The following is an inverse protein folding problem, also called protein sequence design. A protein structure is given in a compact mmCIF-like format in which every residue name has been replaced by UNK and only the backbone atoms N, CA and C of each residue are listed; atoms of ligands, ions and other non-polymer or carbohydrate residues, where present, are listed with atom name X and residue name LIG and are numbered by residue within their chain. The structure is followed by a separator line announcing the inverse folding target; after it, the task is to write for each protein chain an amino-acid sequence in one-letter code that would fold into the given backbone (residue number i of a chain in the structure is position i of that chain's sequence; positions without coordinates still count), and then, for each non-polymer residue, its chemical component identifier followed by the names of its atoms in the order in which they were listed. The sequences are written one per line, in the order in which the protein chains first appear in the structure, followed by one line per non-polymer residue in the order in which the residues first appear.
data_IF_535224930287
#
_entry.id   IF_535224930287
#
_cell.length_a   1.000
_cell.length_b   1.000
_cell.length_c   1.000
_cell.angle_alpha   90.00
_cell.angle_beta   90.00
_cell.angle_gamma   90.00
#
_symmetry.space_group_name_H-M   'P 1'
#
loop_
_entity.id
_entity.type
_entity.pdbx_description
1 polymer ?
#
# COMPACT_ATOMS: atom_id res chain seq x y z
N UNK A 1 11.42 14.20 -1.56
CA UNK A 1 11.16 13.26 -0.59
C UNK A 1 10.49 13.71 0.51
N UNK A 2 9.33 12.66 0.80
CA UNK A 2 8.23 13.05 1.14
C UNK A 2 8.50 12.98 2.74
N UNK A 3 7.46 13.37 4.28
CA UNK A 3 8.00 13.29 5.73
C UNK A 3 8.76 12.18 6.09
N UNK A 4 7.58 11.01 5.56
CA UNK A 4 8.03 9.94 6.02
C UNK A 4 9.56 9.20 5.60
N UNK A 5 9.77 9.82 4.22
CA UNK A 5 11.04 9.20 4.14
C UNK A 5 12.12 10.22 4.63
N UNK A 6 11.79 11.15 4.88
CA UNK A 6 12.74 12.12 6.02
C UNK A 6 13.18 11.40 7.26
N UNK A 7 11.81 11.48 7.96
CA UNK A 7 11.87 10.56 9.41
C UNK A 7 12.89 9.07 8.92
N UNK A 8 12.96 8.74 8.10
CA UNK A 8 13.74 7.44 7.69
C UNK A 8 14.84 7.45 7.70
N UNK A 9 15.22 9.21 6.82
CA UNK A 9 16.62 9.69 6.75
C UNK A 9 16.97 10.50 7.70
N UNK A 10 16.22 10.51 8.65
CA UNK A 10 17.33 11.03 10.04
C UNK A 10 17.05 9.74 11.18
N UNK A 11 16.34 8.74 10.80
CA UNK A 11 17.08 7.47 11.83
C UNK A 11 17.92 6.79 10.99
N UNK A 12 18.38 7.00 9.41
CA UNK A 12 19.66 6.26 9.14
C UNK A 12 20.71 7.25 9.66
N UNK A 13 20.92 8.89 9.63
CA UNK A 13 21.50 9.90 10.44
C UNK A 13 22.17 9.01 11.76
N UNK A 14 21.14 8.80 12.46
CA UNK A 14 20.97 8.61 14.54
C UNK A 14 21.49 7.23 14.10
N UNK A 15 21.17 6.12 13.54
CA UNK A 15 22.00 4.67 12.68
C UNK A 15 23.68 4.99 12.89
N UNK A 16 23.94 5.39 11.72
CA UNK A 16 25.48 5.75 11.45
C UNK A 16 26.35 6.23 12.78
N UNK A 17 25.55 7.53 13.49
CA UNK A 17 26.40 8.13 14.71
C UNK A 17 25.89 7.03 16.13
N UNK A 18 25.26 5.95 16.12
CA UNK A 18 25.14 4.74 17.47
C UNK A 18 26.49 5.18 18.02
N UNK A 19 27.54 4.67 17.56
CA UNK A 19 28.59 4.82 18.59
C UNK A 19 28.77 6.17 19.02
N UNK A 20 28.66 7.29 18.74
CA UNK A 20 28.48 8.58 19.76
C UNK A 20 27.82 8.45 20.87
N UNK A 21 27.12 7.28 20.88
CA UNK A 21 25.59 7.58 22.07
C UNK A 21 24.38 8.07 21.73
N UNK A 22 24.56 9.34 22.70
CA UNK A 22 23.38 10.35 22.30
C UNK A 22 24.07 11.58 21.58
N UNK A 23 23.31 12.00 20.71
CA UNK A 23 23.91 13.68 20.08
C UNK A 23 23.00 14.41 20.23
N UNK A 24 23.70 15.50 20.72
CA UNK A 24 23.01 16.62 21.28
C UNK A 24 22.75 17.36 20.10
N UNK A 25 21.64 18.26 20.66
CA UNK A 25 20.29 18.83 19.84
C UNK A 25 21.27 19.88 18.55
N UNK A 26 21.65 20.61 19.53
CA UNK A 26 22.78 21.82 18.50
C UNK A 26 23.72 21.19 17.62
N UNK A 27 24.03 19.71 17.57
CA UNK A 27 25.06 18.80 16.93
C UNK A 27 24.16 18.38 15.85
N UNK A 28 22.94 17.72 15.81
CA UNK A 28 21.96 17.62 15.09
C UNK A 28 21.96 18.27 13.31
N UNK A 29 21.60 19.73 13.48
CA UNK A 29 21.81 20.25 12.31
C UNK A 29 22.78 20.18 11.67
N UNK A 30 24.09 19.84 12.03
CA UNK A 30 25.91 19.97 11.54
C UNK A 30 25.87 18.39 11.06
N UNK A 31 25.12 17.52 11.46
CA UNK A 31 25.23 15.82 10.68
C UNK A 31 24.25 16.27 9.77
N UNK A 32 22.98 16.47 9.94
CA UNK A 32 22.24 16.28 9.22
C UNK A 32 21.88 17.23 7.42
N UNK A 33 22.40 18.77 8.06
CA UNK A 33 22.51 19.47 6.62
C UNK A 33 23.81 19.62 6.34
N UNK A 34 24.03 20.37 5.03
CA UNK A 34 24.94 20.59 4.65
C UNK A 34 25.78 21.61 5.17
N UNK A 35 26.76 22.10 5.51
CA UNK A 35 27.38 23.17 6.07
C UNK A 35 27.48 24.68 5.90
N UNK A 36 26.71 24.64 4.30
CA UNK A 36 26.52 26.10 3.92
C UNK A 36 25.05 26.28 4.27
N UNK A 37 23.75 25.64 4.52
CA UNK A 37 22.92 25.85 5.19
C UNK A 37 22.93 26.32 6.49
N UNK A 38 23.17 25.36 7.34
CA UNK A 38 23.61 25.81 8.63
C UNK A 38 23.94 27.26 9.37
N UNK A 39 25.01 27.58 8.14
CA UNK A 39 25.56 28.71 8.31
C UNK A 39 25.24 30.25 8.11
N UNK A 40 23.59 29.81 7.36
CA UNK A 40 22.77 31.04 7.15
C UNK A 40 22.47 32.03 8.58
N UNK A 41 21.75 32.82 8.52
CA UNK A 41 21.64 33.71 9.21
C UNK A 41 20.41 33.06 10.17
N UNK A 42 19.19 33.09 9.10
CA UNK A 42 17.94 32.59 9.47
C UNK A 42 17.90 30.93 9.98
N UNK A 43 18.76 30.40 9.38
CA UNK A 43 18.83 29.01 10.09
C UNK A 43 17.85 28.35 10.99
N UNK A 44 17.98 29.02 12.08
CA UNK A 44 17.45 28.99 13.13
C UNK A 44 15.61 28.65 13.34
N UNK A 45 15.40 29.88 12.14
CA UNK A 45 13.77 30.44 12.05
C UNK A 45 13.14 29.74 10.78
N UNK A 46 14.08 28.96 10.15
CA UNK A 46 13.65 28.67 8.48
C UNK A 46 13.30 26.84 8.80
N UNK A 47 12.80 26.70 7.86
CA UNK A 47 12.08 25.18 7.90
C UNK A 47 12.64 24.28 7.51
N UNK A 48 14.26 24.32 7.55
CA UNK A 48 14.98 23.33 7.67
C UNK A 48 14.60 22.68 9.35
N UNK A 49 14.94 23.93 10.25
CA UNK A 49 14.99 23.85 11.41
C UNK A 49 14.00 23.13 11.87
N UNK A 50 12.82 23.67 11.84
CA UNK A 50 11.29 23.97 12.04
C UNK A 50 11.18 22.05 11.80
N UNK A 51 11.38 21.32 10.28
CA UNK A 51 11.58 19.92 10.10
C UNK A 51 11.84 19.08 10.85
N UNK A 52 13.73 19.76 10.57
CA UNK A 52 14.43 18.75 12.15
C UNK A 52 13.47 18.16 13.36
N UNK A 53 13.67 19.65 13.71
CA UNK A 53 12.65 20.04 15.08
C UNK A 53 11.43 18.87 15.19
N UNK A 54 10.23 18.75 14.30
CA UNK A 54 9.30 18.04 14.28
C UNK A 54 9.64 16.45 13.80
N UNK A 55 10.80 15.98 13.22
CA UNK A 55 10.93 14.82 12.93
C UNK A 55 11.06 14.53 14.10
N UNK A 56 12.50 15.23 14.90
CA UNK A 56 12.89 14.35 16.23
C UNK A 56 11.15 13.90 17.60
N UNK A 57 10.81 15.15 17.88
CA UNK A 57 9.48 14.76 18.41
C UNK A 57 8.68 14.01 18.17
N UNK A 58 8.54 13.95 16.57
CA UNK A 58 7.80 12.93 15.90
C UNK A 58 8.05 11.24 16.46
N UNK A 59 9.63 11.18 15.99
CA UNK A 59 10.24 9.95 15.91
C UNK A 59 9.98 9.74 17.74
N UNK A 60 9.90 10.43 18.61
CA UNK A 60 10.42 10.28 19.97
C UNK A 60 8.59 9.87 20.36
N UNK A 61 7.84 10.25 19.86
CA UNK A 61 6.28 10.11 20.36
C UNK A 61 6.03 8.66 20.19
N UNK A 62 6.57 8.02 18.31
CA UNK A 62 6.32 6.92 18.09
C UNK A 62 7.76 5.87 18.78
N UNK A 63 8.10 6.64 19.86
CA UNK A 63 8.80 5.23 20.29
C UNK A 63 10.63 4.43 19.35
N UNK A 64 10.61 5.41 18.36
CA UNK A 64 11.74 4.98 17.51
C UNK A 64 12.90 5.90 17.69
N UNK A 65 13.12 6.91 18.41
CA UNK A 65 13.99 7.87 18.98
C UNK A 65 13.80 7.90 20.41
N UNK A 66 14.74 7.68 21.55
CA UNK A 66 15.25 8.18 22.72
C UNK A 66 15.26 9.48 22.69
N UNK A 67 14.95 10.36 23.44
CA UNK A 67 15.84 11.60 24.15
C UNK A 67 15.57 11.71 25.54
N UNK A 68 16.63 12.19 25.40
CA UNK A 68 17.62 12.55 27.24
C UNK A 68 17.31 13.47 27.75
N UNK A 69 16.83 14.29 28.38
CA UNK A 69 16.91 15.89 28.85
C UNK A 69 16.33 16.51 27.74
N UNK A 70 15.35 16.28 27.15
CA UNK A 70 14.80 17.01 26.00
C UNK A 70 15.81 17.61 24.82
N UNK A 71 17.01 17.57 24.92
CA UNK A 71 18.11 17.71 24.26
C UNK A 71 19.39 16.51 23.94
N UNK A 72 19.60 15.86 23.83
CA UNK A 72 20.10 14.75 23.50
C UNK A 72 19.66 13.50 23.10
N UNK A 73 19.68 12.86 21.68
CA UNK A 73 19.08 11.97 20.84
C UNK A 73 19.39 11.27 20.49
N UNK A 74 18.82 9.50 20.00
CA UNK A 74 19.41 8.62 19.89
C UNK A 74 18.92 7.52 19.29
N UNK A 75 18.83 7.02 18.05
CA UNK A 75 18.05 5.70 17.59
C UNK A 75 17.67 4.91 19.20
N UNK A 76 16.28 4.40 19.13
CA UNK A 76 15.96 3.36 19.92
C UNK A 76 16.32 2.72 19.72
N UNK A 77 16.39 1.09 20.51
CA UNK A 77 16.15 -0.44 19.70
C UNK A 77 15.20 -0.50 18.66
N UNK A 78 14.16 -0.18 19.36
CA UNK A 78 12.47 -0.39 18.65
C UNK A 78 12.86 0.29 17.08
N UNK A 79 13.26 1.13 17.13
CA UNK A 79 13.83 2.21 15.95
C UNK A 79 14.91 1.73 15.03
N UNK A 80 15.44 1.00 15.43
CA UNK A 80 16.29 0.27 14.62
C UNK A 80 16.05 -0.67 14.11
N UNK A 81 14.81 -1.74 14.44
CA UNK A 81 13.89 -2.26 14.08
C UNK A 81 13.29 -2.06 12.51
N UNK A 82 12.99 -0.27 12.80
CA UNK A 82 11.94 -0.17 12.01
C UNK A 82 12.82 0.53 10.72
N UNK A 83 13.59 0.71 11.28
CA UNK A 83 14.47 1.62 10.48
C UNK A 83 15.58 0.42 9.50
N UNK A 84 15.31 -1.08 9.89
CA UNK A 84 15.80 -2.13 8.86
C UNK A 84 14.74 -2.53 7.93
N UNK A 85 13.59 -2.94 8.32
CA UNK A 85 12.37 -3.12 7.93
C UNK A 85 10.88 -2.36 8.84
N UNK A 86 10.80 -1.31 8.10
CA UNK A 86 9.56 -0.51 8.37
C UNK A 86 7.88 -1.59 8.33
N UNK A 87 7.69 -2.45 7.59
CA UNK A 87 6.68 -3.07 6.87
C UNK A 87 5.36 -3.53 8.00
N UNK A 88 6.27 -4.16 9.27
CA UNK A 88 6.21 -4.72 10.20
C UNK A 88 5.09 -3.72 11.10
N UNK A 89 5.73 -2.48 11.58
CA UNK A 89 4.99 -1.80 12.32
C UNK A 89 4.13 -0.87 11.31
N UNK A 90 4.86 -0.46 10.72
CA UNK A 90 3.58 0.23 9.33
C UNK A 90 2.54 -0.38 9.50
N UNK A 91 2.35 -2.09 9.44
CA UNK A 91 1.05 -2.89 9.29
C UNK A 91 0.33 -2.81 10.72
N UNK A 92 0.95 -2.69 11.61
CA UNK A 92 0.04 -2.18 12.78
C UNK A 92 -0.58 -1.00 12.76
N UNK A 93 -0.08 0.15 12.46
CA UNK A 93 -0.72 1.17 12.32
C UNK A 93 -1.74 1.23 10.77
N UNK A 94 -1.13 0.64 9.89
CA UNK A 94 -2.41 0.62 8.59
C UNK A 94 -3.48 -0.37 9.13
N UNK A 95 -3.46 -0.77 10.21
CA UNK A 95 -4.74 -2.20 10.13
C UNK A 95 -5.84 -1.47 11.21
N UNK A 96 -5.77 -0.33 11.63
CA UNK A 96 -6.29 0.34 12.22
C UNK A 96 -7.44 1.41 11.13
N UNK A 97 -8.72 0.43 11.64
CA UNK A 97 -10.15 0.84 11.47
C UNK A 97 -10.56 2.45 11.65
N UNK A 98 -10.28 3.46 10.38
CA UNK A 98 -10.84 4.62 10.94
C UNK A 98 -12.57 4.51 10.18
N UNK A 99 -13.68 5.11 10.59
CA UNK A 99 -14.68 5.65 10.40
C UNK A 99 -14.55 6.34 9.19
N UNK A 100 -15.29 6.53 8.02
CA UNK A 100 -15.22 7.82 7.03
C UNK A 100 -15.04 9.44 7.34
N UNK A 101 -15.39 10.05 8.35
CA UNK A 101 -15.51 11.13 9.10
C UNK A 101 -13.94 10.67 9.25
N UNK A 102 -13.80 10.62 10.06
CA UNK A 102 -12.31 9.94 10.49
C UNK A 102 -11.14 9.84 9.75
N UNK A 103 -11.00 9.11 8.56
CA UNK A 103 -10.34 9.06 7.36
C UNK A 103 -10.53 10.44 6.71
N UNK A 104 -11.87 10.94 6.48
CA UNK A 104 -11.66 12.24 5.63
C UNK A 104 -11.39 13.38 6.26
N UNK A 105 -10.89 13.31 7.85
CA UNK A 105 -10.26 14.41 8.27
C UNK A 105 -8.48 14.11 8.33
N UNK A 106 -8.48 13.04 8.50
CA UNK A 106 -6.67 12.75 8.84
C UNK A 106 -6.26 12.94 7.26
N UNK A 107 -7.23 12.44 6.17
CA UNK A 107 -6.75 12.96 4.38
C UNK A 107 -6.47 14.65 4.48
N UNK A 108 -7.18 15.20 4.89
CA UNK A 108 -7.53 16.98 5.13
C UNK A 108 -6.45 16.67 5.92
N UNK A 109 -5.88 16.68 7.08
CA UNK A 109 -4.57 16.92 7.83
C UNK A 109 -3.22 16.62 7.20
N UNK A 110 -3.12 15.45 6.52
CA UNK A 110 -2.18 14.95 5.99
C UNK A 110 -1.81 15.47 4.54
N UNK A 111 -2.81 16.19 3.72
CA UNK A 111 -2.65 16.60 2.52
C UNK A 111 -2.15 18.56 2.69
N UNK A 112 -2.63 19.18 3.92
CA UNK A 112 -2.31 20.06 4.14
C UNK A 112 -1.03 20.45 5.00
N UNK A 113 -0.97 19.53 5.57
CA UNK A 113 0.82 19.57 6.60
C UNK A 113 1.84 19.22 6.00
N UNK A 114 2.04 18.30 4.81
CA UNK A 114 3.23 18.21 4.63
C UNK A 114 3.35 18.94 3.95
N UNK A 115 4.86 19.66 3.98
CA UNK A 115 5.41 20.67 3.08
C UNK A 115 6.53 20.25 2.10
N UNK A 116 6.73 20.37 1.00
CA UNK A 116 7.81 20.05 0.09
C UNK A 116 8.70 21.29 -0.37
N UNK A 117 9.38 21.62 0.21
CA UNK A 117 10.74 22.43 -0.66
C UNK A 117 10.80 22.23 -1.75
N UNK A 118 11.17 22.95 -3.22
CA UNK A 118 11.39 22.68 -4.51
C UNK A 118 12.71 22.07 -4.52
N UNK A 119 13.35 22.04 -3.52
CA UNK A 119 14.99 21.90 -3.61
C UNK A 119 14.74 20.03 -2.83
N UNK A 120 13.80 20.23 -2.15
CA UNK A 120 13.61 18.81 -1.25
C UNK A 120 14.61 18.03 -1.01
N UNK A 121 15.29 18.46 -0.13
CA UNK A 121 16.46 18.42 1.10
C UNK A 121 15.75 17.35 2.41
N UNK A 122 14.93 18.10 2.36
CA UNK A 122 13.91 17.90 3.89
C UNK A 122 12.48 17.54 3.64
N UNK A 123 11.56 17.19 4.84
CA UNK A 123 10.12 17.65 4.59
C UNK A 123 10.08 18.17 5.92
N UNK A 124 9.25 19.04 5.81
CA UNK A 124 8.44 20.06 7.57
C UNK A 124 6.89 19.84 7.19
N UNK A 125 6.26 20.01 8.24
CA UNK A 125 4.93 19.93 8.42
C UNK A 125 4.52 21.28 9.20
N UNK A 126 3.44 21.87 8.37
CA UNK A 126 2.43 22.78 8.70
C UNK A 126 1.28 22.65 9.92
N UNK A 127 1.43 23.23 10.65
CA UNK A 127 -0.22 23.15 11.28
C UNK A 127 -1.32 23.54 10.58
N UNK A 128 -2.42 22.58 10.98
CA UNK A 128 -3.75 22.82 10.29
C UNK A 128 -4.54 23.79 11.29
N UNK A 129 -5.07 24.88 10.54
CA UNK A 129 -5.98 25.40 10.80
C UNK A 129 -7.59 25.07 10.81
N UNK A 130 -8.20 25.81 12.16
CA UNK A 130 -9.77 25.44 12.22
C UNK A 130 -10.62 25.97 10.41
N UNK A 131 -10.36 26.87 10.10
CA UNK A 131 -10.73 27.29 8.48
C UNK A 131 -10.37 26.62 7.69
N UNK A 132 -9.21 25.49 7.55
CA UNK A 132 -9.20 24.86 6.70
C UNK A 132 -9.87 23.60 6.61
N UNK A 133 -10.37 22.72 8.39
CA UNK A 133 -11.30 22.00 8.01
C UNK A 133 -12.38 22.41 8.15
N UNK A 134 -12.81 23.32 8.44
CA UNK A 134 -14.30 24.40 7.89
C UNK A 134 -14.36 23.87 6.55
N UNK A 135 -13.49 24.55 5.77
CA UNK A 135 -13.81 24.62 4.09
C UNK A 135 -13.86 23.57 3.95
N UNK A 136 -13.00 22.25 3.98
CA UNK A 136 -13.20 21.32 3.74
C UNK A 136 -14.16 20.13 3.65
N UNK A 137 -14.77 20.43 5.12
CA UNK A 137 -16.18 19.85 5.89
C UNK A 137 -17.31 21.07 5.16
N UNK A 138 -17.03 22.14 4.38
CA UNK A 138 -18.03 23.13 4.36
C UNK A 138 -19.57 23.72 5.32
N UNK A 139 -18.51 23.33 6.57
CA UNK A 139 -19.25 24.19 7.78
C UNK A 139 -18.83 25.34 8.24
N UNK A 140 -19.60 26.47 8.31
CA UNK A 140 -19.82 27.29 8.55
C UNK A 140 -18.75 27.84 9.77
N UNK A 141 -17.93 28.63 10.09
CA UNK A 141 -17.22 29.26 11.36
C UNK A 141 -18.34 29.78 12.07
N UNK A 142 -17.40 30.07 13.04
CA UNK A 142 -18.87 30.94 13.93
C UNK A 142 -18.56 32.87 13.50
N UNK A 143 -20.09 33.11 13.71
CA UNK A 143 -20.76 33.09 14.87
C UNK A 143 -21.94 32.04 14.09
N UNK A 144 -22.58 31.07 14.63
CA UNK A 144 -23.51 30.15 14.69
C UNK A 144 -25.18 30.59 14.62
N UNK A 145 -25.63 30.29 13.60
CA UNK A 145 -27.21 30.91 13.52
C UNK A 145 -28.20 29.86 13.54
N UNK A 146 -27.66 28.66 13.88
CA UNK A 146 -28.53 27.24 14.30
C UNK A 146 -27.82 26.17 14.97
N UNK A 147 -28.32 25.83 15.96
CA UNK A 147 -27.30 24.43 16.78
C UNK A 147 -27.23 23.40 15.85
N UNK A 148 -27.25 23.19 14.51
CA UNK A 148 -26.97 22.71 13.70
C UNK A 148 -25.71 22.96 13.04
N UNK A 149 -25.31 24.31 12.89
CA UNK A 149 -23.91 24.38 12.57
C UNK A 149 -23.00 24.79 13.61
N UNK A 150 -23.69 24.48 14.78
CA UNK A 150 -22.84 24.32 16.35
C UNK A 150 -22.30 23.21 16.77
N UNK A 151 -23.33 22.53 16.46
CA UNK A 151 -23.02 20.91 17.01
C UNK A 151 -22.06 20.23 15.23
N UNK A 152 -22.49 20.52 14.23
CA UNK A 152 -21.32 20.01 13.19
C UNK A 152 -19.96 20.64 13.51
N UNK A 153 -20.48 21.58 13.57
CA UNK A 153 -18.75 22.73 14.37
C UNK A 153 -17.77 21.87 14.98
N UNK A 154 -18.85 21.67 16.42
CA UNK A 154 -17.82 20.90 17.42
C UNK A 154 -17.72 19.17 16.98
N UNK A 155 -18.50 18.95 16.48
CA UNK A 155 -17.76 17.38 15.72
C UNK A 155 -16.89 17.60 14.81
N UNK A 156 -16.90 18.32 14.02
CA UNK A 156 -15.57 18.24 12.63
C UNK A 156 -14.11 19.14 13.89
N UNK A 157 -13.86 20.27 14.35
CA UNK A 157 -13.57 20.66 14.67
C UNK A 157 -12.95 20.50 16.43
N UNK A 158 -13.92 19.44 17.17
CA UNK A 158 -13.22 19.27 18.17
C UNK A 158 -13.47 17.55 18.50
N UNK A 159 -14.50 17.28 17.99
CA UNK A 159 -14.66 15.42 18.44
C UNK A 159 -13.91 14.71 17.78
N UNK A 160 -14.16 14.50 16.47
CA UNK A 160 -13.02 14.12 15.69
C UNK A 160 -11.65 14.31 15.40
N UNK A 161 -11.56 15.42 15.63
CA UNK A 161 -9.63 15.46 15.79
C UNK A 161 -8.82 14.79 17.39
N UNK A 162 -10.25 14.87 18.07
CA UNK A 162 -10.01 14.13 19.58
C UNK A 162 -9.81 12.92 19.58
N UNK A 163 -10.86 11.83 18.68
CA UNK A 163 -11.40 10.87 18.30
C UNK A 163 -9.52 9.71 17.85
N UNK A 164 -9.15 10.80 16.82
CA UNK A 164 -7.96 10.53 15.75
C UNK A 164 -6.47 10.98 16.82
N UNK A 165 -6.73 11.60 17.67
CA UNK A 165 -5.83 11.96 18.95
C UNK A 165 -5.84 10.69 19.65
N UNK A 166 -6.69 10.33 20.14
CA UNK A 166 -6.64 9.01 21.23
C UNK A 166 -6.74 7.74 20.43
N UNK A 167 -6.46 7.97 19.00
CA UNK A 167 -5.44 7.18 18.27
C UNK A 167 -4.20 6.92 18.41
N UNK A 168 -3.77 8.33 18.34
CA UNK A 168 -2.32 8.94 17.88
C UNK A 168 -2.14 9.05 16.40
N UNK A 169 -3.12 9.21 15.59
CA UNK A 169 -2.74 9.55 14.46
C UNK A 169 -3.21 11.28 14.20
N UNK A 170 -3.06 12.18 14.92
CA UNK A 170 -3.12 13.75 15.23
C UNK A 170 -2.86 13.98 16.25
N UNK A 171 -2.35 15.08 16.62
CA UNK A 171 -2.37 16.45 17.76
C UNK A 171 -3.19 17.11 17.76
N UNK A 172 -4.27 17.51 18.53
CA UNK A 172 -5.08 18.85 18.34
C UNK A 172 -4.86 19.70 19.73
N UNK A 173 -4.93 20.50 20.00
CA UNK A 173 -4.41 21.47 20.82
C UNK A 173 -5.13 22.64 20.67
N UNK A 174 -6.71 22.57 21.42
CA UNK A 174 -7.45 23.61 21.43
C UNK A 174 -7.29 24.84 22.24
N UNK A 175 -7.50 25.93 21.84
CA UNK A 175 -6.90 27.04 22.32
C UNK A 175 -8.23 28.08 22.67
N UNK A 176 -7.91 29.32 23.26
CA UNK A 176 -8.99 29.68 24.27
C UNK A 176 -10.51 30.34 23.01
N UNK A 177 -10.16 30.46 21.92
CA UNK A 177 -10.72 31.45 21.22
C UNK A 177 -11.31 30.70 20.24
N UNK A 178 -11.91 29.54 20.25
CA UNK A 178 -12.19 28.69 19.27
C UNK A 178 -11.27 28.10 18.59
N UNK A 179 -10.33 28.49 18.41
CA UNK A 179 -9.26 27.23 17.18
C UNK A 179 -8.80 26.57 17.65
N UNK A 180 -8.73 25.21 17.06
CA UNK A 180 -7.49 23.98 17.49
C UNK A 180 -6.75 24.43 16.39
N UNK A 181 -5.62 23.78 16.99
CA UNK A 181 -4.31 23.69 16.15
C UNK A 181 -4.48 21.84 15.90
N UNK A 182 -4.61 21.86 14.53
CA UNK A 182 -4.33 19.82 14.22
C UNK A 182 -2.77 20.30 13.54
N UNK A 183 -1.78 18.96 14.45
CA UNK A 183 -1.09 18.51 13.50
C UNK A 183 -0.48 17.03 13.39
N UNK A 184 -0.23 16.78 12.16
CA UNK A 184 -0.21 15.08 11.84
C UNK A 184 1.17 14.53 13.22
N UNK A 185 0.99 13.45 13.23
CA UNK A 185 1.67 12.03 13.66
C UNK A 185 2.24 11.73 12.51
N UNK A 186 3.40 10.68 13.39
CA UNK A 186 4.06 9.84 12.41
C UNK A 186 3.06 8.64 12.25
N UNK A 187 2.19 8.32 13.00
CA UNK A 187 1.27 7.29 12.70
C UNK A 187 0.47 7.56 11.51
N UNK A 188 -0.08 8.63 11.79
CA UNK A 188 -1.73 9.03 10.69
C UNK A 188 -1.01 9.52 9.42
N UNK A 189 0.39 10.16 9.67
CA UNK A 189 1.00 9.82 7.97
C UNK A 189 1.44 8.80 7.44
N UNK A 190 1.68 7.53 8.32
CA UNK A 190 2.24 6.46 7.35
C UNK A 190 0.72 5.45 7.21
N UNK A 191 -0.36 5.91 8.16
CA UNK A 191 -1.62 5.07 8.14
C UNK A 191 -2.17 5.74 6.42
N UNK A 192 -1.96 7.31 6.08
CA UNK A 192 -2.42 8.07 5.07
C UNK A 192 -2.00 7.41 3.97
N UNK A 193 -0.51 7.93 4.12
CA UNK A 193 0.71 7.92 2.63
C UNK A 193 1.51 6.61 2.70
N UNK A 194 1.26 5.87 3.59
CA UNK A 194 2.27 4.30 3.18
C UNK A 194 1.18 3.33 3.42
N UNK A 195 -0.28 2.84 3.67
CA UNK A 195 -1.60 1.77 3.88
C UNK A 195 -1.40 1.55 2.69
N UNK A 196 -1.58 1.49 1.67
CA UNK A 196 -1.62 0.81 0.15
C UNK A 196 -0.31 0.04 0.06
N UNK A 197 0.60 1.01 0.07
CA UNK A 197 2.25 0.05 -0.03
C UNK A 197 2.11 -1.06 1.12
N UNK A 198 2.10 -0.50 2.45
CA UNK A 198 2.55 -1.53 3.59
C UNK A 198 1.59 -2.84 3.60
N UNK A 199 0.19 -2.91 3.28
CA UNK A 199 -0.67 -4.06 3.10
C UNK A 199 -0.25 -4.46 2.27
N UNK A 200 -0.07 -4.13 0.90
CA UNK A 200 0.31 -4.68 -0.51
C UNK A 200 1.36 -5.47 -0.29
N UNK A 201 2.64 -4.79 0.41
CA UNK A 201 3.81 -5.62 0.28
C UNK A 201 3.53 -6.70 1.92
N UNK A 202 2.55 -6.17 2.55
CA UNK A 202 2.69 -7.88 3.74
C UNK A 202 1.83 -8.81 3.01
N UNK A 203 0.50 -8.37 2.21
CA UNK A 203 0.37 -9.59 1.65
C UNK A 203 1.07 -10.29 0.58
N UNK A 204 2.34 -9.52 -0.19
CA UNK A 204 3.40 -10.37 -0.98
C UNK A 204 3.86 -11.58 -0.20
N UNK A 205 4.40 -10.73 1.04
CA UNK A 205 5.46 -11.62 1.76
C UNK A 205 4.48 -12.76 2.43
N UNK A 206 3.50 -12.66 3.05
CA UNK A 206 2.53 -13.56 3.12
C UNK A 206 2.39 -15.03 1.49
N UNK A 207 2.01 -14.21 0.81
CA UNK A 207 1.89 -15.43 -0.32
C UNK A 207 3.10 -15.91 -0.54
N UNK A 208 4.50 -14.84 -0.35
CA UNK A 208 5.94 -15.24 -1.11
C UNK A 208 6.34 -17.01 0.14
N UNK A 209 5.84 -16.72 1.38
CA UNK A 209 6.05 -17.27 2.46
C UNK A 209 5.93 -19.10 1.97
N UNK A 210 4.54 -19.15 1.67
CA UNK A 210 3.65 -20.30 0.66
C UNK A 210 3.69 -20.65 -0.31
N UNK A 211 4.71 -19.98 -1.11
CA UNK A 211 4.77 -19.89 -2.32
C UNK A 211 3.70 -20.23 -3.24
N UNK A 212 3.60 -21.19 -4.33
CA UNK A 212 2.11 -21.80 -5.20
C UNK A 212 1.52 -22.86 -4.00
N UNK A 213 0.46 -22.19 -4.30
CA UNK A 213 -0.83 -23.08 -3.67
C UNK A 213 -2.17 -23.37 -4.91
N UNK A 214 -3.12 -24.08 -4.57
CA UNK A 214 -4.13 -24.40 -5.15
C UNK A 214 -4.72 -22.21 -5.92
N UNK A 215 -4.55 -21.46 -5.17
CA UNK A 215 -5.13 -19.92 -5.23
C UNK A 215 -4.15 -19.46 -5.90
N UNK A 216 -2.64 -19.46 -5.65
CA UNK A 216 -1.80 -18.68 -5.93
C UNK A 216 -0.35 -19.22 -6.86
N UNK A 217 -0.31 -18.46 -7.96
CA UNK A 217 0.58 -18.84 -8.76
C UNK A 217 1.59 -17.33 -8.91
N UNK A 218 2.88 -17.73 -9.15
CA UNK A 218 4.38 -16.90 -9.08
C UNK A 218 5.24 -17.30 -10.54
N UNK A 219 5.24 -16.32 -11.03
CA UNK A 219 6.18 -15.76 -12.34
C UNK A 219 7.02 -14.90 -12.49
N UNK A 220 8.27 -15.25 -12.92
CA UNK A 220 9.25 -14.59 -13.07
C UNK A 220 9.22 -13.68 -14.03
N UNK A 221 8.18 -13.26 -15.00
CA UNK A 221 7.71 -12.62 -16.19
C UNK A 221 6.48 -12.90 -16.81
N UNK A 222 5.73 -11.91 -17.16
CA UNK A 222 4.13 -12.01 -18.04
C UNK A 222 4.79 -11.82 -19.12
N UNK A 223 4.61 -12.40 -20.38
CA UNK A 223 5.00 -12.11 -21.59
C UNK A 223 3.72 -12.56 -22.17
N UNK A 224 3.25 -11.80 -23.48
CA UNK A 224 2.00 -11.62 -24.30
C UNK A 224 2.33 -11.78 -25.88
N UNK A 225 3.57 -11.80 -26.31
CA UNK A 225 3.60 -11.37 -27.37
C UNK A 225 3.77 -12.73 -28.97
N UNK A 226 3.96 -13.94 -27.88
CA UNK A 226 3.46 -15.02 -28.57
C UNK A 226 2.13 -15.69 -28.24
N UNK A 227 1.69 -16.09 -29.21
CA UNK A 227 1.04 -17.19 -29.52
C UNK A 227 0.78 -18.16 -27.87
N UNK A 228 2.13 -18.62 -27.99
CA UNK A 228 2.82 -19.78 -27.14
C UNK A 228 1.94 -19.19 -25.51
N UNK A 229 2.88 -18.05 -25.82
CA UNK A 229 2.84 -17.31 -24.45
C UNK A 229 1.31 -16.89 -23.98
N UNK A 230 0.58 -16.49 -24.83
CA UNK A 230 -0.81 -16.16 -24.64
C UNK A 230 -1.81 -17.54 -24.30
N UNK A 231 -1.63 -18.36 -24.78
CA UNK A 231 -1.91 -19.75 -24.62
C UNK A 231 -1.47 -20.53 -22.77
N UNK A 232 0.14 -20.00 -22.67
CA UNK A 232 -0.02 -20.33 -21.20
C UNK A 232 -0.31 -19.78 -20.37
N UNK A 233 -0.62 -18.52 -20.81
CA UNK A 233 -0.91 -17.12 -19.05
C UNK A 233 -2.63 -17.99 -19.23
N UNK A 234 -3.61 -18.07 -20.64
CA UNK A 234 -4.90 -18.36 -20.37
C UNK A 234 -4.80 -19.69 -19.94
N UNK A 235 -4.27 -20.56 -20.04
CA UNK A 235 -4.22 -21.80 -19.20
C UNK A 235 -3.97 -21.75 -18.10
N UNK A 236 -3.35 -20.87 -17.65
CA UNK A 236 -2.74 -20.69 -15.84
C UNK A 236 -4.37 -19.90 -15.62
N UNK A 237 -4.89 -18.78 -16.00
CA UNK A 237 -6.02 -18.05 -15.46
C UNK A 237 -7.01 -19.17 -15.39
N UNK A 238 -7.81 -19.72 -16.56
CA UNK A 238 -8.46 -21.41 -16.80
C UNK A 238 -8.26 -21.70 -15.45
N UNK A 239 -7.37 -22.31 -15.01
CA UNK A 239 -6.73 -23.35 -14.09
C UNK A 239 -7.25 -22.53 -12.83
N UNK A 240 -6.96 -20.91 -12.15
CA UNK A 240 -7.18 -20.85 -11.49
C UNK A 240 -8.95 -20.43 -10.83
N UNK A 241 -9.27 -19.76 -12.39
CA UNK A 241 -10.91 -19.69 -12.68
C UNK A 241 -11.80 -20.67 -11.62
N UNK A 242 -11.84 -21.87 -12.76
CA UNK A 242 -11.87 -23.61 -12.50
C UNK A 242 -11.99 -23.92 -10.95
N UNK A 243 -10.72 -23.58 -10.76
CA UNK A 243 -10.09 -24.29 -9.02
C UNK A 243 -11.23 -24.27 -7.93
N UNK A 244 -11.53 -24.94 -7.48
CA UNK A 244 -12.50 -24.95 -6.31
C UNK A 244 -11.62 -24.64 -5.06
N UNK A 245 -11.16 -23.53 -4.60
CA UNK A 245 -10.48 -23.00 -3.48
C UNK A 245 -11.06 -21.78 -2.42
N UNK A 246 -10.71 -22.00 -1.46
CA UNK A 246 -11.03 -20.63 -0.82
C UNK A 246 -10.24 -19.26 -0.72
N UNK A 247 -10.53 -18.38 -0.17
CA UNK A 247 -9.77 -16.95 -1.12
C UNK A 247 -9.58 -16.46 -1.59
N UNK A 248 -8.88 -15.50 -2.42
CA UNK A 248 -8.51 -14.40 -3.67
C UNK A 248 -7.54 -15.85 -4.94
N UNK A 249 -7.92 -15.06 -5.75
CA UNK A 249 -6.80 -15.90 -6.90
C UNK A 249 -5.92 -15.22 -7.32
N UNK A 250 -4.40 -15.38 -7.28
CA UNK A 250 -3.46 -14.56 -7.18
C UNK A 250 -2.78 -15.39 -8.21
N UNK A 251 -2.21 -14.28 -9.00
CA UNK A 251 -1.03 -14.25 -10.32
C UNK A 251 0.29 -13.32 -10.18
N UNK A 252 1.01 -13.60 -9.11
CA UNK A 252 2.23 -12.68 -8.65
C UNK A 252 3.45 -12.82 -9.89
N UNK A 253 4.14 -11.86 -10.08
CA UNK A 253 4.84 -11.65 -11.82
C UNK A 253 5.67 -10.64 -10.94
N UNK A 254 7.16 -11.30 -10.94
CA UNK A 254 8.32 -10.54 -10.89
C UNK A 254 9.41 -11.42 -9.90
N UNK A 255 9.26 -12.26 -9.18
CA UNK A 255 9.54 -13.62 -8.77
C UNK A 255 10.13 -14.64 -9.12
N UNK A 256 11.86 -15.41 -9.30
CA UNK A 256 12.46 -16.16 -9.69
C UNK A 256 11.55 -17.72 -8.99
N UNK A 257 11.26 -18.28 -9.81
CA UNK A 257 10.56 -19.79 -9.49
C UNK A 257 11.22 -20.57 -8.77
N UNK A 258 13.22 -20.52 -8.21
CA UNK A 258 14.07 -21.56 -8.10
C UNK A 258 14.32 -20.60 -6.66
N UNK A 259 14.80 -19.43 -6.55
CA UNK A 259 14.88 -18.45 -5.46
C UNK A 259 14.02 -18.10 -4.38
N UNK A 260 12.71 -18.01 -5.05
CA UNK A 260 11.69 -17.17 -4.35
C UNK A 260 11.99 -15.50 -4.33
N UNK A 261 12.86 -15.33 -4.47
CA UNK A 261 13.63 -13.65 -4.37
C UNK A 261 12.64 -12.97 -5.38
N UNK A 262 12.46 -12.05 -5.60
CA UNK A 262 12.14 -10.51 -6.24
C UNK A 262 13.10 -10.72 -7.63
N UNK A 263 12.92 -10.83 -8.69
CA UNK A 263 14.32 -10.81 -9.75
C UNK A 263 13.69 -9.02 -10.20
N UNK A 264 12.52 -8.72 -10.80
CA UNK A 264 12.55 -7.98 -11.57
C UNK A 264 11.26 -6.89 -12.06
N UNK A 265 10.76 -5.78 -11.93
CA UNK A 265 9.65 -5.32 -12.10
C UNK A 265 9.02 -5.62 -13.49
N UNK A 266 7.99 -5.80 -13.70
CA UNK A 266 6.82 -6.32 -14.75
C UNK A 266 7.05 -5.30 -16.17
N UNK A 267 6.64 -5.89 -17.06
CA UNK A 267 6.77 -5.02 -18.64
C UNK A 267 6.05 -4.30 -18.27
N UNK A 268 5.87 -2.91 -18.79
CA UNK A 268 5.24 -1.67 -18.74
C UNK A 268 4.11 -1.89 -19.96
N UNK A 269 4.72 -2.34 -20.63
CA UNK A 269 3.02 -2.88 -21.98
C UNK A 269 2.71 -4.03 -21.76
N UNK A 270 2.60 -4.42 -20.31
CA UNK A 270 1.14 -5.56 -20.14
C UNK A 270 0.77 -4.60 -19.14
N UNK A 271 -0.63 -4.45 -19.91
CA UNK A 271 -1.82 -3.83 -18.77
C UNK A 271 -2.95 -4.70 -19.06
N UNK A 272 -4.21 -4.19 -17.86
CA UNK A 272 -4.99 -4.70 -17.68
C UNK A 272 -5.88 -4.87 -18.80
N UNK A 273 -6.20 -4.05 -20.32
CA UNK A 273 -6.99 -4.19 -21.56
C UNK A 273 -6.05 -4.90 -22.19
N UNK A 274 -4.33 -5.40 -22.16
CA UNK A 274 -4.00 -6.32 -23.10
C UNK A 274 -4.24 -7.45 -22.76
N UNK A 275 -4.21 -7.75 -21.00
CA UNK A 275 -4.52 -8.89 -20.68
C UNK A 275 -6.12 -9.54 -20.94
N UNK A 276 -6.99 -8.62 -20.48
CA UNK A 276 -8.71 -8.79 -21.21
C UNK A 276 -8.83 -8.84 -22.65
N UNK A 277 -7.69 -8.43 -23.28
CA UNK A 277 -8.05 -8.85 -24.89
C UNK A 277 -7.49 -10.05 -25.29
N UNK A 278 -6.51 -10.80 -24.33
CA UNK A 278 -5.76 -12.59 -24.41
C UNK A 278 -7.30 -12.98 -24.02
N UNK A 279 -7.77 -12.47 -22.69
CA UNK A 279 -8.23 -13.51 -22.13
C UNK A 279 -9.89 -13.80 -23.07
N UNK A 280 -10.76 -12.47 -23.70
CA UNK A 280 -12.05 -12.62 -23.96
C UNK A 280 -11.26 -13.22 -25.48
N UNK A 281 -9.92 -13.39 -26.49
CA UNK A 281 -9.79 -14.39 -27.31
C UNK A 281 -9.32 -15.68 -26.94
N UNK A 282 -9.81 -16.34 -25.79
CA UNK A 282 -9.03 -17.36 -25.72
C UNK A 282 -9.73 -18.12 -24.47
N UNK A 283 -10.67 -17.13 -23.88
CA UNK A 283 -11.33 -17.69 -22.98
C UNK A 283 -12.99 -17.85 -22.84
N UNK A 284 -13.70 -19.12 -22.83
CA UNK A 284 -15.17 -18.92 -22.86
C UNK A 284 -15.74 -19.42 -21.75
N UNK A 285 -16.74 -19.02 -21.15
CA UNK A 285 -17.17 -17.72 -20.45
C UNK A 285 -15.42 -16.70 -20.63
N UNK A 286 -15.25 -15.66 -20.64
CA UNK A 286 -14.70 -14.18 -20.79
C UNK A 286 -14.54 -14.50 -19.23
N UNK A 287 -13.07 -14.76 -18.96
CA UNK A 287 -12.98 -14.79 -17.36
C UNK A 287 -12.45 -13.26 -16.96
N UNK A 288 -13.08 -12.96 -15.47
CA UNK A 288 -12.72 -11.81 -15.14
C UNK A 288 -11.61 -11.34 -14.35
N UNK A 289 -10.68 -10.29 -14.43
CA UNK A 289 -9.27 -9.97 -13.94
C UNK A 289 -9.29 -8.64 -13.05
N UNK A 290 -8.49 -8.31 -12.00
CA UNK A 290 -7.93 -7.68 -11.64
C UNK A 290 -6.35 -7.31 -12.14
N UNK A 291 -5.76 -6.72 -13.29
CA UNK A 291 -4.30 -6.25 -13.07
C UNK A 291 -3.56 -5.06 -12.35
N UNK A 292 -2.99 -4.77 -11.85
CA UNK A 292 -2.30 -3.86 -11.23
C UNK A 292 -0.85 -4.35 -10.84
N UNK A 293 0.14 -3.24 -11.22
CA UNK A 293 1.23 -2.83 -11.07
C UNK A 293 1.06 -1.91 -9.54
N UNK A 294 2.06 -2.68 -8.57
CA UNK A 294 1.75 -2.12 -7.20
C UNK A 294 3.71 -2.00 -6.34
N UNK A 295 3.41 -1.56 -5.56
CA UNK A 295 4.77 -0.61 -5.06
C UNK A 295 5.11 -2.07 -3.96
N UNK A 296 6.58 -2.41 -4.23
CA UNK A 296 6.68 -3.37 -3.32
C UNK A 296 8.16 -3.22 -2.88
N UNK A 297 8.39 -3.80 -1.39
CA UNK A 297 9.61 -3.28 -0.80
C UNK A 297 11.18 -3.46 -1.68
N UNK A 298 11.06 -4.27 -2.59
CA UNK A 298 12.27 -4.25 -3.57
C UNK A 298 12.01 -3.58 -4.96
N UNK A 299 10.88 -3.50 -5.04
CA UNK A 299 10.75 -3.17 -6.70
C UNK A 299 9.27 -3.08 -6.54
N UNK A 300 9.21 -2.61 -7.94
CA UNK A 300 7.36 -2.54 -8.61
C UNK A 300 7.37 -4.64 -9.03
N UNK A 301 6.22 -5.27 -8.70
CA UNK A 301 5.49 -6.09 -8.99
C UNK A 301 4.18 -6.06 -9.34
N UNK A 302 3.72 -7.28 -10.58
CA UNK A 302 2.75 -7.30 -10.91
C UNK A 302 1.28 -8.30 -10.52
N UNK A 303 0.33 -8.00 -9.49
CA UNK A 303 -0.64 -8.21 -8.90
C UNK A 303 -1.51 -8.46 -10.02
N UNK A 304 -2.16 -10.07 -10.35
CA UNK A 304 -3.14 -10.41 -11.04
C UNK A 304 -4.22 -11.09 -10.44
N UNK A 305 -5.28 -10.47 -10.13
CA UNK A 305 -6.47 -11.07 -9.41
C UNK A 305 -7.36 -11.94 -10.18
N UNK A 306 -7.99 -13.21 -10.23
CA UNK A 306 -9.02 -13.88 -10.98
C UNK A 306 -10.46 -13.86 -10.38
N UNK A 307 -11.04 -13.53 -10.83
CA UNK A 307 -12.47 -13.41 -10.19
C UNK A 307 -13.22 -13.98 -10.57
N UNK A 308 -13.23 -15.62 -9.93
CA UNK A 308 -14.20 -16.66 -10.12
C UNK A 308 -15.53 -16.09 -9.72
N UNK A 309 -16.58 -15.94 -10.93
CA UNK A 309 -17.76 -15.72 -10.73
C UNK A 309 -18.64 -17.43 -10.74
N UNK A 310 -19.26 -18.02 -10.35
CA UNK A 310 -19.64 -19.00 -9.68
C UNK A 310 -20.81 -19.75 -10.75
N UNK A 311 -21.88 -18.26 -11.58
CA UNK A 311 -22.53 -18.36 -12.30
C UNK A 311 -22.13 -18.49 -14.14
N UNK A 312 -20.97 -18.17 -14.29
CA UNK A 312 -19.95 -18.81 -15.30
C UNK A 312 -19.18 -19.77 -15.27
N UNK A 313 -19.52 -20.58 -14.18
CA UNK A 313 -18.82 -21.95 -14.80
C UNK A 313 -19.77 -23.30 -15.51
N UNK A 314 -18.44 -23.76 -16.16
CA UNK A 314 -17.28 -23.96 -15.80
C UNK A 314 -16.58 -23.15 -16.81
N UNK A 315 -15.22 -22.53 -16.57
CA UNK A 315 -14.62 -21.34 -18.13
C UNK A 315 -13.77 -22.83 -18.55
N UNK A 316 -13.87 -22.69 -20.23
CA UNK A 316 -13.44 -23.35 -21.32
C UNK A 316 -12.29 -22.58 -21.81
N UNK A 317 -11.64 -23.07 -22.62
CA UNK A 317 -11.00 -22.74 -23.69
C UNK A 317 -11.82 -22.23 -24.72
N UNK A 318 -11.88 -21.35 -25.51
CA UNK A 318 -12.51 -20.90 -26.65
C UNK A 318 -11.84 -21.41 -28.01
N UNK A 319 -10.83 -21.60 -28.45
CA UNK A 319 -10.11 -22.37 -29.43
C UNK A 319 -8.69 -22.47 -29.29
N UNK A 320 -8.46 -23.91 -30.57
CA UNK A 320 -7.35 -24.39 -30.33
C UNK A 320 -6.29 -23.12 -30.19
N UNK A 321 -5.03 -23.21 -30.03
CA UNK A 321 -3.67 -22.76 -30.27
C UNK A 321 -2.58 -23.30 -30.57
N UNK A 322 -2.37 -23.63 -31.74
CA UNK A 322 -0.99 -24.34 -32.17
C UNK A 322 0.31 -23.34 -31.58
N UNK A 323 1.67 -24.37 -31.30
CA UNK A 323 2.29 -23.48 -30.16
C UNK A 323 3.51 -23.78 -31.23
N UNK A 324 3.82 -24.96 -31.48
CA UNK A 324 5.14 -24.66 -32.51
C UNK A 324 5.02 -25.83 -33.88
N UNK A 325 6.04 -25.65 -34.61
CA UNK A 325 5.68 -26.16 -36.53
C UNK A 325 5.47 -27.70 -36.38
N UNK A 326 5.03 -28.22 -35.24
CA UNK A 326 4.77 -29.81 -34.96
C UNK A 326 3.41 -30.01 -35.12
N UNK A 327 2.48 -28.92 -34.84
CA UNK A 327 1.25 -28.73 -34.68
C UNK A 327 0.88 -29.11 -33.20
N UNK A 328 1.29 -28.84 -32.17
CA UNK A 328 1.73 -29.22 -30.22
C UNK A 328 0.66 -28.33 -30.27
N UNK A 329 -0.70 -28.29 -29.45
CA UNK A 329 -1.79 -27.54 -28.74
C UNK A 329 -1.04 -27.13 -27.42
N UNK A 330 -0.98 -25.75 -27.60
CA UNK A 330 -0.98 -24.93 -26.28
C UNK A 330 -2.58 -25.13 -24.94
N UNK A 331 -3.60 -24.85 -26.02
CA UNK A 331 -4.46 -24.76 -25.71
C UNK A 331 -5.47 -25.23 -26.33
N UNK A 332 -6.29 -26.58 -26.60
CA UNK A 332 -7.19 -27.10 -26.44
C UNK A 332 -8.83 -26.53 -26.60
N UNK A 333 -9.80 -26.29 -27.26
CA UNK A 333 -10.63 -26.27 -27.74
C UNK A 333 -11.60 -26.96 -26.94
N UNK A 334 -12.72 -26.07 -25.59
CA UNK A 334 -13.78 -26.39 -25.37
C UNK A 334 -12.83 -27.28 -23.77
N UNK A 335 -11.82 -27.29 -23.68
CA UNK A 335 -10.87 -28.13 -22.52
C UNK A 335 -11.08 -26.93 -21.09
N UNK A 336 -11.78 -27.80 -20.34
CA UNK A 336 -11.26 -27.36 -18.97
C UNK A 336 -9.92 -27.39 -18.54
N UNK A 337 -9.53 -26.43 -17.39
CA UNK A 337 -8.03 -26.76 -17.01
C UNK A 337 -8.40 -26.42 -15.11
N UNK A 338 -7.93 -27.38 -14.79
CA UNK A 338 -7.71 -27.05 -12.96
C UNK A 338 -6.54 -27.33 -12.48
N UNK A 339 -6.16 -26.72 -11.34
CA UNK A 339 -4.66 -26.49 -10.52
C UNK A 339 -4.78 -27.60 -9.66
N UNK A 340 -3.86 -28.21 -9.50
CA UNK A 340 -2.93 -29.32 -8.23
C UNK A 340 -2.28 -29.12 -7.86
N UNK A 341 -2.22 -28.26 -6.75
CA UNK A 341 -0.91 -27.10 -6.15
C UNK A 341 -0.08 -26.46 -7.13
N UNK A 342 0.89 -26.77 -7.80
CA UNK A 342 1.51 -25.76 -8.41
C UNK A 342 1.32 -26.51 -10.26
N UNK A 343 0.40 -27.06 -10.53
CA UNK A 343 0.78 -27.83 -11.88
C UNK A 343 -0.87 -27.65 -12.44
N UNK A 344 -0.69 -26.92 -13.17
CA UNK A 344 -2.04 -26.62 -14.47
C UNK A 344 -2.80 -28.66 -15.22
N UNK A 345 -3.58 -29.05 -15.06
CA UNK A 345 -4.19 -30.34 -15.44
C UNK A 345 -5.37 -30.32 -15.93
N UNK A 346 -6.08 -30.98 -16.60
CA UNK A 346 -7.47 -31.31 -17.08
C UNK A 346 -8.33 -31.76 -15.58
N UNK A 347 -9.88 -31.56 -15.57
CA UNK A 347 -9.88 -31.81 -13.90
C UNK A 347 -10.07 -33.35 -14.51
N UNK A 348 -10.05 -34.04 -13.26
CA UNK A 348 -10.83 -35.50 -13.18
C UNK A 348 -12.62 -35.28 -13.75
N UNK A 349 -13.06 -36.33 -14.08
CA UNK A 349 -14.79 -36.23 -14.13
C UNK A 349 -15.60 -35.83 -13.28
N UNK A 350 -14.86 -36.41 -11.48
CA UNK A 350 -15.60 -35.99 -10.80
C UNK A 350 -15.86 -34.18 -10.55
N UNK A 351 -14.47 -33.50 -10.43
CA UNK A 351 -14.08 -32.05 -10.89
C UNK A 351 -14.94 -31.65 -12.04
N UNK A 352 -15.36 -32.03 -12.80
CA UNK A 352 -16.06 -31.76 -13.96
C UNK A 352 -17.34 -30.89 -13.84
N UNK A 353 -17.92 -32.37 -13.53
CA UNK A 353 -18.94 -32.67 -13.20
C UNK A 353 -19.40 -31.57 -11.73
N UNK A 354 -18.54 -31.51 -10.77
CA UNK A 354 -18.94 -30.91 -9.67
C UNK A 354 -19.00 -29.23 -10.22
N UNK A 355 -17.95 -28.76 -11.28
CA UNK A 355 -18.17 -27.25 -11.90
C UNK A 355 -19.33 -27.35 -12.29
N UNK A 356 -20.08 -28.48 -13.23
CA UNK A 356 -20.89 -28.10 -13.88
C UNK A 356 -22.26 -27.87 -12.79
N UNK A 357 -22.29 -28.79 -12.01
CA UNK A 357 -23.70 -28.17 -10.93
C UNK A 357 -23.43 -27.46 -10.12
N UNK A 358 -22.21 -27.14 -9.50
CA UNK A 358 -22.18 -25.71 -8.86
C UNK A 358 -22.56 -24.58 -10.17
N UNK A 359 -22.45 -24.27 -11.21
CA UNK A 359 -22.34 -23.51 -12.24
C UNK A 359 -24.01 -23.57 -12.85
N UNK A 360 -24.69 -24.09 -12.82
CA UNK A 360 -26.15 -24.57 -12.87
C UNK A 360 -26.76 -24.07 -11.83
N UNK A 361 -26.68 -24.84 -9.95
CA UNK A 361 -27.00 -24.08 -8.83
C UNK A 361 -26.63 -22.47 -8.70
N UNK A 362 -26.00 -21.63 -9.61
CA UNK A 362 -25.57 -20.26 -8.98
C UNK A 362 -27.11 -19.57 -10.24
N UNK A 363 -26.49 -20.17 -11.86
CA UNK A 363 -27.20 -19.55 -12.23
C UNK A 363 -28.64 -19.79 -12.13
N UNK A 364 -29.47 -20.76 -11.29
CA UNK A 364 -30.53 -20.61 -10.63
C UNK A 364 -30.69 -19.91 -9.20
N UNK A 365 -29.96 -19.17 -8.74
CA UNK A 365 -30.14 -18.48 -7.26
C UNK A 365 -30.33 -16.91 -7.84
N UNK A 366 -29.48 -16.80 -8.94
CA UNK A 366 -29.51 -15.51 -9.57
C UNK A 366 -30.59 -14.90 -10.61
#
# INVERSE_FOLDING_TARGET
MDFIDWCHHILGVLEKEKLKGYIHYYEMPKIVFTKGLTEQEDFHNSDARSGLDQTLNMLSDAGLVDNKNQSDWKISTFGRKVFADPINFWSEICNENLDDEEEILLKIVNKYSPQLNETSIYGWLKTVERNEVCSAFKIKSPPFETNEQMDDFHKFVYDLPRSLQELEFLKAYPRGDYSTNIYPTYKGLVWELKRSYTIESKLIDELVKDWETTNVDFKSELKLDTEKQKANFAKDVLSLANTKSSGKRHLIIGFDDKTREYLASPDENVSQNKIENVLSNLTEPVVSIRYKIIDYKQGKIGKLEVIREPEKLPYRAKKDVIVDEKGKKGLEKNKIYVRHNSHNESPSEFEEKALEEEGKRARAES
#
